data_IF_898071309677
#
_entry.id   IF_898071309677
#
_cell.length_a   1.000
_cell.length_b   1.000
_cell.length_c   1.000
_cell.angle_alpha   90.00
_cell.angle_beta   90.00
_cell.angle_gamma   90.00
#
_symmetry.space_group_name_H-M   'P 1'
#
loop_
_entity.id
_entity.type
_entity.pdbx_description
1 polymer ?
#
# COMPACT_ATOMS: atom_id res chain seq x y z
N UNK A 1 -11.56 14.64 -12.05
CA UNK A 1 -11.75 14.56 -10.81
C UNK A 1 -12.74 12.79 -10.52
N UNK A 2 -11.70 11.85 -10.55
CA UNK A 2 -12.21 10.72 -9.73
C UNK A 2 -13.42 11.16 -9.22
N UNK A 3 -14.59 10.03 -10.11
CA UNK A 3 -15.85 10.30 -8.98
C UNK A 3 -16.69 9.06 -8.42
N UNK A 4 -15.99 7.87 -7.91
CA UNK A 4 -15.91 7.34 -7.80
C UNK A 4 -14.67 5.92 -7.00
N UNK A 5 -14.99 5.05 -6.36
CA UNK A 5 -14.12 4.18 -6.01
C UNK A 5 -14.20 2.82 -7.09
N UNK A 6 -14.94 3.02 -7.75
CA UNK A 6 -15.08 2.13 -9.32
C UNK A 6 -14.18 2.23 -9.94
N UNK A 7 -14.22 3.63 -10.15
CA UNK A 7 -12.82 3.87 -11.29
C UNK A 7 -11.38 3.76 -11.31
N UNK A 8 -11.21 3.70 -9.51
CA UNK A 8 -10.17 3.48 -8.95
C UNK A 8 -9.74 2.12 -8.94
N UNK A 9 -10.73 1.22 -8.70
CA UNK A 9 -10.54 -0.07 -8.93
C UNK A 9 -10.32 -0.95 -10.11
N UNK A 10 -10.99 0.10 -11.17
CA UNK A 10 -10.61 0.09 -13.06
C UNK A 10 -9.13 0.13 -13.11
N UNK A 11 -8.61 1.18 -12.18
CA UNK A 11 -6.66 1.35 -12.10
C UNK A 11 -6.26 0.61 -11.72
N UNK A 12 -6.52 -0.07 -10.37
CA UNK A 12 -6.05 -0.96 -9.93
C UNK A 12 -6.29 -2.37 -10.19
N UNK A 13 -6.97 -2.91 -10.99
CA UNK A 13 -6.80 -4.27 -12.02
C UNK A 13 -6.05 -3.90 -13.13
N UNK A 14 -6.01 -2.99 -13.70
CA UNK A 14 -4.72 -2.58 -14.56
C UNK A 14 -3.52 -2.39 -14.30
N UNK A 15 -3.07 -1.79 -13.13
CA UNK A 15 -1.55 -2.06 -12.71
C UNK A 15 -1.22 -3.17 -11.72
N UNK A 16 -2.16 -4.05 -10.77
CA UNK A 16 -2.04 -5.39 -10.66
C UNK A 16 -2.42 -6.61 -11.58
N UNK A 17 -2.85 -6.10 -12.89
CA UNK A 17 -2.61 -7.04 -13.79
C UNK A 17 -1.33 -8.00 -13.66
N UNK A 18 -1.25 -9.25 -13.64
CA UNK A 18 -0.02 -10.27 -13.74
C UNK A 18 0.53 -9.75 -11.97
N UNK A 19 0.34 -9.12 -11.63
CA UNK A 19 0.94 -9.19 -10.40
C UNK A 19 0.51 -10.12 -9.37
N UNK A 20 -0.53 -10.10 -9.43
CA UNK A 20 -1.61 -11.19 -8.38
C UNK A 20 -2.23 -12.61 -8.70
N UNK A 21 -1.78 -13.73 -8.34
CA UNK A 21 -1.68 -15.00 -9.09
C UNK A 21 -3.33 -14.99 -9.20
N UNK A 22 -4.21 -16.14 -9.63
CA UNK A 22 -5.01 -16.55 -9.61
C UNK A 22 -5.44 -17.68 -8.06
N UNK A 23 -6.62 -17.38 -7.90
CA UNK A 23 -7.07 -18.20 -6.86
C UNK A 23 -8.65 -18.26 -7.27
N UNK A 24 -8.09 -20.07 -6.79
CA UNK A 24 -9.66 -20.46 -6.79
C UNK A 24 -10.43 -20.46 -5.46
N UNK A 25 -12.15 -20.79 -6.23
CA UNK A 25 -12.89 -20.36 -5.40
C UNK A 25 -13.03 -20.96 -3.73
N UNK A 26 -12.26 -21.80 -3.75
CA UNK A 26 -11.61 -22.51 -2.56
C UNK A 26 -10.80 -21.58 -1.83
N UNK A 27 -9.91 -21.46 -2.53
CA UNK A 27 -8.45 -20.64 -1.83
C UNK A 27 -8.96 -19.00 -1.63
N UNK A 28 -9.78 -18.80 -2.24
CA UNK A 28 -10.41 -17.35 -2.00
C UNK A 28 -11.30 -17.40 -0.84
N UNK A 29 -11.68 -18.30 -0.42
CA UNK A 29 -12.72 -18.74 1.22
C UNK A 29 -11.65 -18.56 1.87
N UNK A 30 -11.04 -19.38 1.93
CA UNK A 30 -9.66 -19.71 3.04
C UNK A 30 -8.99 -18.29 2.78
N UNK A 31 -8.55 -17.49 1.95
CA UNK A 31 -7.66 -16.01 2.00
C UNK A 31 -8.89 -15.41 2.65
N UNK A 32 -10.19 -15.13 2.94
CA UNK A 32 -11.35 -14.38 3.46
C UNK A 32 -11.18 -14.66 5.03
N UNK A 33 -11.46 -15.80 5.27
CA UNK A 33 -11.66 -16.45 6.74
C UNK A 33 -10.50 -15.94 7.29
N UNK A 34 -9.02 -15.91 6.94
CA UNK A 34 -7.91 -15.73 7.48
C UNK A 34 -7.78 -13.93 7.72
N UNK A 35 -8.37 -13.39 6.64
CA UNK A 35 -8.21 -11.98 6.36
C UNK A 35 -9.12 -11.23 7.87
N UNK A 36 -10.50 -11.99 7.89
CA UNK A 36 -11.43 -11.27 9.03
C UNK A 36 -10.88 -11.69 9.97
N UNK A 37 -10.56 -12.92 10.09
CA UNK A 37 -9.95 -12.95 11.85
C UNK A 37 -8.33 -12.38 12.47
N UNK A 38 -7.84 -11.91 11.17
CA UNK A 38 -6.73 -11.28 11.59
C UNK A 38 -6.81 -10.01 13.05
N UNK A 39 -5.88 -10.07 13.74
CA UNK A 39 -4.39 -10.93 13.96
C UNK A 39 -4.59 -11.72 14.55
N UNK A 40 -5.65 -12.59 14.99
CA UNK A 40 -5.73 -14.12 15.27
C UNK A 40 -5.01 -15.01 14.11
N UNK A 41 -4.06 -16.12 14.99
CA UNK A 41 -3.77 -17.01 14.39
C UNK A 41 -5.13 -17.86 14.10
N UNK A 42 -5.22 -19.09 13.08
CA UNK A 42 -6.55 -19.75 12.97
C UNK A 42 -5.34 -21.15 12.57
N UNK A 43 -5.44 -22.14 13.39
CA UNK A 43 -4.66 -23.86 12.36
C UNK A 43 -5.95 -23.94 11.43
N UNK A 44 -5.41 -25.09 10.26
CA UNK A 44 -6.02 -25.62 9.51
C UNK A 44 -7.36 -25.66 9.63
N UNK A 45 -7.74 -26.89 10.62
CA UNK A 45 -8.94 -27.11 11.19
C UNK A 45 -9.76 -26.06 11.28
N UNK A 46 -9.44 -25.27 11.92
CA UNK A 46 -10.46 -24.43 12.52
C UNK A 46 -10.62 -23.25 10.76
N UNK A 47 -9.80 -23.64 10.39
CA UNK A 47 -10.45 -22.77 8.92
C UNK A 47 -11.59 -23.72 8.11
N UNK A 48 -11.04 -25.06 8.29
CA UNK A 48 -12.07 -26.10 7.65
C UNK A 48 -13.25 -25.97 8.34
N UNK A 49 -13.54 -25.79 9.74
CA UNK A 49 -15.02 -25.84 10.04
C UNK A 49 -15.98 -24.63 9.17
N UNK A 50 -15.27 -23.75 9.18
CA UNK A 50 -15.67 -22.43 8.51
C UNK A 50 -15.48 -22.75 6.71
N UNK A 51 -15.66 -23.53 6.28
CA UNK A 51 -15.77 -23.66 4.96
C UNK A 51 -16.82 -25.12 4.46
N UNK A 52 -17.33 -24.76 3.53
CA UNK A 52 -17.90 -26.17 2.93
C UNK A 52 -17.25 -27.40 2.08
N UNK A 53 -16.05 -27.12 2.27
CA UNK A 53 -15.02 -27.40 1.40
C UNK A 53 -14.96 -29.05 2.30
N UNK A 54 -13.71 -29.72 1.30
CA UNK A 54 -13.79 -31.00 2.13
C UNK A 54 -11.88 -30.81 2.53
N UNK A 55 -11.65 -31.33 3.79
CA UNK A 55 -10.51 -30.87 4.84
C UNK A 55 -9.58 -31.03 3.93
N UNK A 56 -8.76 -32.27 3.16
CA UNK A 56 -7.63 -32.30 2.14
C UNK A 56 -7.64 -31.27 1.70
N UNK A 57 -8.64 -30.68 0.72
CA UNK A 57 -8.68 -29.51 -0.11
C UNK A 57 -8.24 -28.27 0.43
N UNK A 58 -9.09 -27.98 1.74
CA UNK A 58 -8.50 -26.86 2.93
C UNK A 58 -7.35 -27.18 2.88
N UNK A 59 -6.41 -27.97 3.41
CA UNK A 59 -5.02 -28.22 3.92
C UNK A 59 -4.26 -27.88 1.81
N UNK A 60 -4.48 -28.22 1.47
CA UNK A 60 -3.92 -28.27 -0.04
C UNK A 60 -4.05 -26.43 -0.31
N UNK A 61 -5.11 -26.19 -0.29
CA UNK A 61 -5.03 -24.97 -0.16
C UNK A 61 -4.48 -23.89 0.56
N UNK A 62 -4.39 -23.68 2.11
CA UNK A 62 -3.57 -23.26 2.68
C UNK A 62 -2.12 -23.36 2.50
N UNK A 63 -1.60 -24.87 2.05
CA UNK A 63 -0.17 -25.08 1.58
C UNK A 63 0.17 -24.05 0.54
N UNK A 64 -0.91 -24.02 -0.48
CA UNK A 64 -0.57 -23.49 -1.68
C UNK A 64 -0.15 -21.53 -1.47
N UNK A 65 -1.35 -21.44 -0.25
CA UNK A 65 -1.57 -19.98 0.39
C UNK A 65 -0.21 -19.27 1.00
N UNK A 66 0.02 -20.04 1.79
CA UNK A 66 1.62 -20.42 2.70
C UNK A 66 2.55 -20.22 1.43
N UNK A 67 2.47 -21.00 0.24
CA UNK A 67 3.53 -20.79 -0.59
C UNK A 67 3.93 -19.64 -1.47
N UNK A 68 2.93 -18.98 -1.84
CA UNK A 68 2.23 -17.60 -2.47
C UNK A 68 2.38 -16.17 -1.21
N UNK A 69 3.09 -16.70 0.05
CA UNK A 69 2.44 -15.68 1.47
C UNK A 69 2.02 -14.72 1.38
N UNK A 70 0.35 -15.37 1.47
CA UNK A 70 -0.32 -14.45 1.59
C UNK A 70 -1.40 -15.03 2.78
N UNK A 71 -0.56 -15.90 3.46
CA UNK A 71 -0.44 -16.52 5.01
C UNK A 71 0.86 -16.59 5.08
N UNK A 72 0.82 -16.18 6.88
CA UNK A 72 2.22 -16.31 7.50
C UNK A 72 1.77 -17.84 8.76
N UNK A 73 2.34 -18.42 8.80
CA UNK A 73 2.03 -19.52 9.71
C UNK A 73 3.34 -19.94 10.37
N UNK A 74 3.26 -20.37 11.72
CA UNK A 74 3.93 -20.44 13.10
C UNK A 74 3.28 -22.08 13.41
N UNK A 75 3.88 -22.16 14.99
CA UNK A 75 3.60 -23.06 15.45
C UNK A 75 1.84 -22.70 16.27
N UNK A 76 2.02 -21.39 16.51
CA UNK A 76 0.50 -21.50 16.89
C UNK A 76 -0.49 -21.01 16.20
N UNK A 77 -0.32 -21.45 14.27
CA UNK A 77 -1.47 -21.24 12.85
C UNK A 77 -1.22 -20.47 12.04
N UNK A 78 -1.89 -20.04 11.42
CA UNK A 78 -1.70 -19.35 10.70
C UNK A 78 -2.76 -17.60 10.68
N UNK A 79 -2.11 -16.86 10.08
CA UNK A 79 -2.72 -15.60 9.88
C UNK A 79 -2.34 -15.05 8.56
N UNK A 80 -3.49 -13.97 8.20
CA UNK A 80 -3.16 -13.48 6.61
C UNK A 80 -2.36 -12.49 6.84
N UNK A 81 -1.41 -12.22 6.12
CA UNK A 81 -0.30 -11.11 5.27
C UNK A 81 -1.69 -9.82 4.61
N UNK A 82 -0.98 -9.10 4.87
CA UNK A 82 -1.65 -7.63 3.70
C UNK A 82 -1.80 -7.86 2.20
N UNK A 83 -1.00 -9.08 1.51
CA UNK A 83 -1.31 -9.67 0.46
C UNK A 83 -2.15 -10.16 0.09
N UNK A 84 -2.82 -11.24 1.31
CA UNK A 84 -4.17 -11.87 0.88
C UNK A 84 -5.08 -10.84 0.84
N UNK A 85 -6.04 -10.03 1.65
CA UNK A 85 -6.79 -9.15 0.88
C UNK A 85 -6.66 -8.19 -0.09
N UNK A 86 -5.75 -7.63 -0.24
CA UNK A 86 -4.96 -7.82 -1.82
C UNK A 86 -5.52 -8.04 -2.62
N UNK A 87 -5.77 -9.28 -2.68
CA UNK A 87 -5.57 -10.91 -3.55
C UNK A 87 -7.30 -10.73 -3.99
N UNK A 88 -7.63 -10.27 -2.65
CA UNK A 88 -9.16 -10.01 -2.76
C UNK A 88 -9.66 -9.16 -3.37
N UNK A 89 -9.41 -8.17 -3.06
CA UNK A 89 -10.06 -6.95 -3.71
C UNK A 89 -9.56 -7.29 -5.33
N UNK A 90 -8.27 -7.78 -5.49
CA UNK A 90 -8.14 -8.34 -7.06
C UNK A 90 -9.34 -9.14 -8.13
N UNK A 91 -9.85 -9.60 -7.05
CA UNK A 91 -11.07 -10.38 -7.55
C UNK A 91 -11.93 -10.29 -7.40
N UNK A 92 -12.01 -8.87 -7.21
CA UNK A 92 -13.32 -8.44 -6.89
C UNK A 92 -14.29 -7.65 -4.93
N UNK A 93 -13.86 -8.40 -4.80
CA UNK A 93 -13.97 -8.26 -3.05
C UNK A 93 -13.55 -6.72 -2.49
N UNK A 94 -13.86 -6.00 -2.58
CA UNK A 94 -13.92 -4.69 -2.50
C UNK A 94 -14.28 -3.93 -0.89
N UNK A 95 -14.79 -5.14 -0.23
CA UNK A 95 -14.51 -4.85 1.24
C UNK A 95 -14.05 -5.10 1.88
N UNK A 96 -12.84 -6.08 1.39
CA UNK A 96 -11.70 -6.36 1.72
C UNK A 96 -10.49 -5.11 2.05
N UNK A 97 -10.82 -4.32 1.22
CA UNK A 97 -9.70 -3.09 2.06
C UNK A 97 -9.99 -2.67 3.53
N UNK A 98 -11.07 -2.73 4.08
CA UNK A 98 -10.97 -2.85 5.62
C UNK A 98 -10.36 -4.11 6.18
N UNK A 99 -9.70 -4.72 5.53
CA UNK A 99 -8.62 -6.07 6.27
C UNK A 99 -7.09 -5.18 5.85
N UNK A 100 -7.07 -4.33 4.72
CA UNK A 100 -5.57 -3.77 4.54
C UNK A 100 -5.37 -2.72 5.18
N UNK A 101 -6.20 -2.01 5.53
CA UNK A 101 -6.66 -0.82 6.99
C UNK A 101 -5.53 -1.12 8.06
N UNK A 102 -6.46 -2.35 8.12
CA UNK A 102 -6.58 -3.19 9.89
C UNK A 102 -5.04 -3.56 9.66
N UNK A 103 -4.32 -4.03 8.67
CA UNK A 103 -2.99 -5.12 8.57
C UNK A 103 -2.44 -4.22 8.84
N UNK A 104 -2.23 -3.31 7.65
CA UNK A 104 -1.54 -1.54 8.31
C UNK A 104 -1.76 -0.51 9.01
N UNK A 105 -2.69 -0.32 10.00
CA UNK A 105 -2.49 -0.03 11.32
C UNK A 105 -2.97 1.49 10.63
N UNK A 106 -4.06 1.04 9.42
CA UNK A 106 -4.31 3.10 9.14
C UNK A 106 -6.17 2.93 8.74
N UNK A 107 -6.53 2.83 9.61
CA UNK A 107 -8.09 2.40 9.55
C UNK A 107 -8.67 3.89 9.49
N UNK A 108 -7.77 5.04 9.74
CA UNK A 108 -8.79 6.37 9.58
C UNK A 108 -8.73 6.92 8.11
N UNK A 109 -7.38 6.13 7.29
CA UNK A 109 -7.70 6.81 5.51
C UNK A 109 -9.03 6.13 5.40
N UNK A 110 -9.40 6.73 4.29
CA UNK A 110 -10.83 6.87 3.77
C UNK A 110 -10.17 5.40 2.31
N UNK A 111 -11.42 4.40 2.17
CA UNK A 111 -11.33 3.95 0.92
C UNK A 111 -10.80 4.39 -0.62
N UNK A 112 -11.12 5.34 -1.10
CA UNK A 112 -10.63 6.14 -2.08
C UNK A 112 -8.89 6.37 -2.06
N UNK A 113 -8.61 6.73 -1.11
CA UNK A 113 -7.15 7.24 -0.93
C UNK A 113 -6.02 5.78 -0.41
N UNK A 114 -6.93 5.05 0.00
CA UNK A 114 -6.03 3.65 0.14
C UNK A 114 -5.93 2.96 -1.18
N UNK A 115 -7.50 2.83 -2.23
CA UNK A 115 -7.52 2.32 -3.52
C UNK A 115 -6.39 3.32 -4.09
N UNK A 116 -6.15 4.77 -4.35
CA UNK A 116 -5.30 5.30 -5.18
C UNK A 116 -3.96 4.93 -4.84
N UNK A 117 -3.68 4.73 -3.44
CA UNK A 117 -2.61 4.66 -2.70
C UNK A 117 -1.82 2.85 -3.76
N UNK A 118 -3.06 1.90 -3.11
CA UNK A 118 -2.90 0.98 -3.78
C UNK A 118 -2.76 0.67 -5.12
N UNK A 119 -2.97 1.71 -5.96
CA UNK A 119 -2.85 1.90 -7.96
C UNK A 119 -1.41 2.21 -7.65
N UNK A 120 -1.07 3.38 -6.89
CA UNK A 120 0.78 3.75 -6.91
C UNK A 120 1.23 2.69 -6.48
N UNK A 121 1.43 1.58 -5.55
CA UNK A 121 2.30 0.38 -5.15
C UNK A 121 2.19 -0.18 -6.29
N UNK A 122 1.16 -1.00 -7.00
CA UNK A 122 0.76 -1.78 -8.15
C UNK A 122 1.58 -1.08 -9.02
N UNK A 123 1.63 -0.18 -9.61
CA UNK A 123 2.79 0.64 -10.90
C UNK A 123 3.69 0.95 -10.41
N UNK A 124 4.29 0.76 -9.37
CA UNK A 124 5.46 0.67 -8.86
C UNK A 124 6.10 -0.98 -8.46
N UNK A 125 5.52 -1.72 -8.37
CA UNK A 125 5.78 -3.32 -8.32
C UNK A 125 5.87 -3.68 -9.79
N UNK A 126 5.38 -3.23 -10.77
CA UNK A 126 5.25 -3.63 -11.98
C UNK A 126 6.22 -2.99 -12.89
N UNK A 127 6.28 -1.61 -12.53
CA UNK A 127 7.97 -1.40 -12.73
C UNK A 127 9.21 -1.68 -12.96
N UNK A 128 8.65 -2.28 -11.22
CA UNK A 128 10.15 -2.72 -10.64
C UNK A 128 9.94 -4.68 -10.80
N UNK A 129 9.14 -5.09 -11.94
CA UNK A 129 9.18 -6.67 -12.21
C UNK A 129 8.95 -7.60 -11.29
N UNK A 130 8.58 -6.65 -10.00
CA UNK A 130 8.25 -7.84 -8.17
C UNK A 130 6.43 -7.97 -8.70
N UNK A 131 6.39 -9.46 -8.97
CA UNK A 131 4.82 -9.91 -8.08
C UNK A 131 4.55 -9.75 -6.84
N UNK A 132 3.31 -10.18 -6.39
CA UNK A 132 3.37 -10.10 -5.25
C UNK A 132 3.26 -10.92 -4.03
N UNK A 133 4.05 -11.85 -4.29
CA UNK A 133 4.74 -12.99 -3.82
C UNK A 133 5.89 -12.37 -3.48
N UNK A 134 6.45 -11.69 -4.76
CA UNK A 134 8.07 -11.42 -4.38
C UNK A 134 8.18 -9.76 -3.62
N UNK A 135 6.86 -9.18 -3.45
CA UNK A 135 7.32 -7.66 -2.81
C UNK A 135 7.27 -8.04 -1.29
N UNK A 136 8.22 -7.21 -1.12
CA UNK A 136 8.23 -6.76 0.53
C UNK A 136 7.11 -5.64 0.98
N UNK A 137 5.99 -6.06 0.97
CA UNK A 137 4.85 -5.12 1.10
C UNK A 137 4.19 -5.28 2.87
N UNK A 138 4.55 -6.68 3.60
CA UNK A 138 3.76 -6.96 4.05
C UNK A 138 3.96 -5.94 5.56
N UNK A 139 4.43 -5.08 5.91
CA UNK A 139 4.64 -3.77 6.28
C UNK A 139 4.64 -2.41 5.35
N UNK A 140 3.67 -2.05 5.90
CA UNK A 140 3.31 -0.48 5.07
C UNK A 140 4.16 0.46 4.79
N UNK A 141 5.65 0.48 5.66
CA UNK A 141 6.25 1.16 5.17
C UNK A 141 7.01 0.53 4.03
N UNK A 142 7.16 -0.67 3.93
CA UNK A 142 7.81 -1.48 2.55
C UNK A 142 7.16 -1.19 1.29
N UNK A 143 5.79 -1.32 1.91
CA UNK A 143 5.22 -0.70 -0.35
C UNK A 143 5.54 0.98 -0.24
N UNK A 144 5.66 1.89 0.60
CA UNK A 144 6.17 2.94 0.60
C UNK A 144 7.05 3.34 -0.20
N UNK A 145 8.38 2.35 0.56
CA UNK A 145 9.77 2.67 -0.05
C UNK A 145 9.92 1.95 -1.31
N UNK A 146 9.18 1.29 -2.38
CA UNK A 146 8.73 0.95 -3.57
C UNK A 146 8.30 1.66 -4.23
N UNK A 147 7.20 2.69 -3.83
CA UNK A 147 6.95 3.74 -4.25
C UNK A 147 7.67 5.24 -4.50
N UNK A 148 8.24 5.13 -3.05
CA UNK A 148 9.72 6.06 -3.00
C UNK A 148 10.68 5.93 -3.69
N UNK A 149 11.29 4.58 -4.83
CA UNK A 149 12.41 4.61 -5.26
C UNK A 149 11.78 5.26 -7.05
N UNK A 150 10.97 5.75 -6.97
CA UNK A 150 10.44 6.06 -8.34
C UNK A 150 10.09 8.40 -8.44
N UNK A 151 10.18 8.32 -6.58
CA UNK A 151 10.20 10.27 -6.97
C UNK A 151 11.44 10.76 -7.45
N UNK A 152 11.39 11.73 -8.17
CA UNK A 152 12.58 12.39 -8.34
C UNK A 152 12.17 13.98 -8.62
N UNK A 153 12.99 14.98 -7.56
CA UNK A 153 12.64 16.03 -6.62
C UNK A 153 11.60 15.83 -5.97
N UNK A 154 10.07 15.30 -6.15
CA UNK A 154 9.18 15.68 -5.58
C UNK A 154 8.05 14.37 -6.13
N UNK A 155 7.00 14.41 -5.25
CA UNK A 155 5.77 12.96 -4.97
C UNK A 155 5.10 13.51 -6.44
N UNK A 156 4.74 14.72 -7.54
CA UNK A 156 4.66 14.46 -8.69
C UNK A 156 5.21 13.98 -9.96
N UNK A 157 6.48 13.59 -9.39
CA UNK A 157 7.34 13.19 -10.59
C UNK A 157 6.88 11.79 -10.63
N UNK A 158 5.92 11.05 -9.57
CA UNK A 158 4.99 9.77 -10.15
C UNK A 158 3.91 9.77 -11.42
N UNK A 159 3.83 10.70 -11.64
CA UNK A 159 3.27 10.92 -13.18
C UNK A 159 4.09 10.46 -13.94
N UNK A 160 5.00 10.98 -14.45
CA UNK A 160 5.94 10.73 -15.79
C UNK A 160 6.52 9.42 -15.30
N UNK A 161 6.85 8.99 -14.02
CA UNK A 161 7.78 8.01 -13.96
C UNK A 161 7.12 6.58 -13.82
N UNK A 162 5.65 6.35 -13.26
CA UNK A 162 5.08 5.62 -13.03
C UNK A 162 4.16 5.47 -14.15
N UNK A 163 3.51 6.48 -15.02
CA UNK A 163 2.28 6.65 -16.03
C UNK A 163 1.01 6.66 -14.78
N UNK A 164 0.91 7.21 -13.63
CA UNK A 164 -0.24 7.16 -12.60
C UNK A 164 -0.91 8.51 -12.68
N UNK A 165 -2.36 8.89 -13.10
CA UNK A 165 -3.07 10.41 -13.72
C UNK A 165 -2.44 11.10 -12.31
N UNK A 166 -2.30 12.12 -12.26
CA UNK A 166 -1.94 13.41 -11.03
C UNK A 166 -3.07 13.68 -10.21
N UNK A 167 -4.31 12.86 -10.79
CA UNK A 167 -5.02 13.15 -9.65
C UNK A 167 -5.54 11.87 -8.71
N UNK A 168 -5.18 10.39 -9.44
CA UNK A 168 -4.79 9.46 -8.47
C UNK A 168 -3.31 9.30 -7.34
N UNK A 169 -2.63 10.83 -7.95
CA UNK A 169 -1.53 10.89 -6.77
C UNK A 169 -2.28 11.55 -5.97
N UNK A 170 -3.02 12.70 -5.63
CA UNK A 170 -3.50 13.70 -5.14
C UNK A 170 -3.85 12.80 -4.11
N UNK A 171 -4.53 11.66 -4.53
CA UNK A 171 -5.65 10.66 -3.53
C UNK A 171 -4.58 9.79 -3.03
N UNK A 172 -3.78 9.42 -3.39
CA UNK A 172 -2.53 8.52 -2.68
C UNK A 172 -1.75 9.04 -1.44
N UNK A 173 -1.91 10.66 -1.94
CA UNK A 173 -0.26 10.96 -0.81
C UNK A 173 -1.07 11.21 0.25
N UNK A 174 -2.15 11.42 0.99
CA UNK A 174 -2.47 10.80 2.52
C UNK A 174 -2.17 9.60 2.88
N UNK A 175 -2.69 8.91 2.41
CA UNK A 175 -2.17 7.37 2.64
C UNK A 175 -0.94 7.21 2.48
N UNK A 176 0.09 7.63 1.66
CA UNK A 176 1.63 6.92 1.35
C UNK A 176 2.40 8.55 2.96
N UNK A 177 1.68 9.31 3.20
CA UNK A 177 2.74 9.99 4.13
C UNK A 177 2.15 9.64 5.34
N UNK A 178 0.50 9.19 5.71
CA UNK A 178 0.42 8.38 6.92
C UNK A 178 1.30 7.29 7.03
N UNK A 179 1.88 6.51 6.07
CA UNK A 179 2.36 5.43 6.35
C UNK A 179 4.10 6.30 6.61
N UNK A 180 4.23 6.51 6.16
CA UNK A 180 6.18 7.32 6.20
C UNK A 180 5.94 8.35 7.40
N UNK A 181 5.10 8.85 8.57
CA UNK A 181 4.96 9.71 9.42
C UNK A 181 6.10 9.40 10.56
N UNK A 182 5.87 8.23 10.62
CA UNK A 182 6.99 7.76 11.97
C UNK A 182 9.08 8.05 11.52
N UNK A 183 8.63 8.43 10.19
CA UNK A 183 9.95 8.11 9.69
C UNK A 183 10.27 9.80 8.95
N UNK A 184 9.22 10.70 9.27
CA UNK A 184 9.82 12.29 8.94
C UNK A 184 10.54 12.85 10.21
N UNK A 185 11.19 13.42 9.59
CA UNK A 185 12.61 14.67 10.66
C UNK A 185 11.69 15.66 10.95
N UNK A 186 11.86 16.50 11.87
CA UNK A 186 11.20 17.72 12.05
C UNK A 186 12.38 18.96 11.43
N UNK A 187 12.10 19.82 10.54
CA UNK A 187 12.55 20.58 9.64
C UNK A 187 12.04 21.94 9.26
N UNK A 188 11.81 23.23 10.20
CA UNK A 188 12.01 24.77 10.37
C UNK A 188 10.42 24.84 10.09
N UNK A 189 9.76 23.83 11.51
CA UNK A 189 8.04 24.01 11.69
C UNK A 189 7.54 23.39 10.12
N UNK A 190 7.65 22.12 9.83
CA UNK A 190 7.53 21.01 8.99
C UNK A 190 8.01 19.60 9.48
N UNK A 191 7.66 18.43 9.06
CA UNK A 191 8.08 17.66 9.41
C UNK A 191 8.20 16.66 7.73
N UNK A 192 9.60 16.21 7.03
CA UNK A 192 10.06 15.98 5.68
C UNK A 192 10.85 14.90 6.22
N UNK A 193 10.60 13.92 4.89
CA UNK A 193 11.29 12.46 4.65
C UNK A 193 12.18 13.07 3.39
N UNK A 194 13.43 13.26 3.18
CA UNK A 194 14.32 13.62 2.11
C UNK A 194 15.09 12.46 1.90
N UNK A 195 15.38 12.66 0.35
CA UNK A 195 16.62 11.51 0.06
C UNK A 195 17.51 12.34 -1.05
N UNK A 196 19.14 12.22 -0.33
CA UNK A 196 20.06 13.05 -1.18
C UNK A 196 20.38 11.60 -2.35
N UNK A 197 20.94 12.24 -3.60
CA UNK A 197 20.65 11.56 -5.12
C UNK A 197 22.34 12.55 -5.55
N UNK A 198 23.58 12.01 -5.11
CA UNK A 198 25.03 12.51 -5.27
C UNK A 198 24.36 14.56 -5.06
N UNK A 199 24.59 15.58 -5.80
CA UNK A 199 24.43 17.05 -5.17
C UNK A 199 22.71 16.92 -5.40
N UNK A 200 22.14 16.68 -5.61
CA UNK A 200 20.30 16.34 -5.97
C UNK A 200 19.65 15.82 -4.84
N UNK A 201 18.19 16.78 -4.02
CA UNK A 201 17.96 16.56 -2.95
C UNK A 201 16.35 15.82 -3.28
N UNK A 202 15.86 14.77 -3.17
CA UNK A 202 14.62 14.36 -3.69
C UNK A 202 13.72 14.51 -2.44
N UNK A 203 12.34 15.54 -2.20
CA UNK A 203 11.04 15.12 -1.22
C UNK A 203 10.93 13.95 -1.68
N UNK A 204 10.83 13.14 -1.00
CA UNK A 204 9.91 11.72 -0.72
C UNK A 204 8.82 11.81 0.05
N UNK A 205 8.47 12.85 1.54
CA UNK A 205 7.32 13.01 1.59
C UNK A 205 7.28 14.08 2.49
N UNK A 206 6.50 14.92 2.91
CA UNK A 206 6.12 16.17 4.01
C UNK A 206 4.68 16.26 4.50
N UNK A 207 4.86 16.51 5.61
CA UNK A 207 3.78 16.94 6.49
C UNK A 207 3.83 18.40 6.83
N UNK A 208 3.41 19.33 6.73
CA UNK A 208 2.75 20.69 7.27
C UNK A 208 2.08 20.61 8.07
N UNK A 209 2.21 20.87 8.97
CA UNK A 209 1.03 21.33 10.14
C UNK A 209 -0.12 21.89 9.65
N UNK A 210 0.16 23.02 9.21
CA UNK A 210 -1.16 23.54 8.99
C UNK A 210 -1.88 23.47 7.19
N UNK A 211 -1.49 22.28 7.02
CA UNK A 211 -2.02 22.00 5.78
C UNK A 211 -3.24 20.92 6.09
N UNK A 212 -4.72 21.15 5.67
CA UNK A 212 -4.76 22.12 3.87
C UNK A 212 -5.06 23.46 4.43
N UNK A 213 -5.47 23.70 5.47
CA UNK A 213 -5.33 25.23 5.45
C UNK A 213 -4.45 26.30 5.05
N UNK A 214 -3.43 26.05 5.29
CA UNK A 214 -2.25 26.86 4.09
C UNK A 214 -2.98 26.99 2.91
N UNK A 215 -3.92 26.40 1.95
CA UNK A 215 -4.63 26.97 0.72
C UNK A 215 -3.50 26.13 -0.62
N UNK A 216 -3.02 25.50 -0.12
CA UNK A 216 -1.61 24.99 -1.22
C UNK A 216 -2.35 23.51 -1.34
N UNK A 217 -2.41 23.23 -2.74
CA UNK A 217 -2.97 22.02 -3.72
C UNK A 217 -1.92 20.91 -3.80
N UNK A 218 -0.85 21.25 -3.29
CA UNK A 218 0.58 20.28 -3.49
C UNK A 218 1.48 20.47 -2.58
N UNK A 219 1.69 19.66 -1.41
CA UNK A 219 2.91 20.00 -0.28
C UNK A 219 3.64 20.97 -1.05
N UNK A 220 4.57 20.63 -1.74
CA UNK A 220 5.75 21.18 -2.51
C UNK A 220 5.57 22.38 -2.77
N UNK A 221 4.51 22.90 -2.68
CA UNK A 221 4.26 24.43 -2.99
C UNK A 221 3.69 25.15 -1.54
N UNK A 222 4.12 24.31 -0.15
CA UNK A 222 4.49 25.04 0.81
C UNK A 222 5.70 25.99 1.11
N UNK A 223 5.51 27.42 1.58
CA UNK A 223 6.59 27.74 1.68
C UNK A 223 7.51 27.57 2.54
N UNK A 224 6.97 26.86 3.50
CA UNK A 224 7.54 26.06 5.06
C UNK A 224 8.86 25.09 4.53
N UNK A 225 7.80 24.24 3.38
CA UNK A 225 8.83 23.08 2.97
C UNK A 225 9.57 23.76 1.55
N UNK A 226 9.51 24.45 0.99
CA UNK A 226 10.16 24.88 0.28
C UNK A 226 11.73 25.63 0.87
N UNK A 227 11.55 26.77 1.96
CA UNK A 227 12.55 27.07 2.74
C UNK A 227 13.45 26.11 3.68
N UNK A 228 12.66 25.05 4.13
CA UNK A 228 12.85 23.44 4.76
C UNK A 228 14.22 22.56 3.38
N UNK A 229 13.93 22.91 2.62
CA UNK A 229 14.91 22.00 1.72
C UNK A 229 15.88 23.01 0.75
N UNK A 230 15.86 24.48 0.81
CA UNK A 230 16.87 25.12 0.25
C UNK A 230 18.03 25.42 1.49
N UNK A 231 17.53 25.43 2.85
CA UNK A 231 18.37 25.09 4.13
C UNK A 231 19.17 23.59 3.99
N UNK A 232 18.33 22.49 3.76
CA UNK A 232 19.01 20.95 3.45
C UNK A 232 20.23 20.91 2.23
N UNK A 233 19.59 21.94 1.35
CA UNK A 233 20.55 22.14 0.20
C UNK A 233 21.86 23.07 0.39
N UNK A 234 22.09 24.11 1.17
CA UNK A 234 22.94 24.96 1.88
C UNK A 234 23.97 23.92 3.00
N UNK A 235 23.38 22.89 3.74
CA UNK A 235 24.29 22.50 4.32
C UNK A 235 25.05 21.37 3.40
N UNK A 236 26.40 21.19 3.91
CA UNK A 236 27.11 20.21 2.97
C UNK A 236 26.77 18.82 2.98
#
# INVERSE_FOLDING_TARGET
MYKSLDQLYTHFKFFWKDLVPHLTDISRDVVRIYSENYPRKLKTYEVYVKTPHQLSTVYKAVKSLRRRRLVICDEGGCAATVKAPLTLIYHGELDALRHVKKIWNIEEISDENLMAYLVLVGAALKRLEFDITQAYICPAWGAAMYVASFIKGNFKSLEGNLGVPGEVLKLAYPTYVKILDPYLAPVNGVRLLVRRRGAALDLIAARCPAYPGCGHVEVDNCPFVKKALERLNATP
#
